data_IF_628631801710
#
_entry.id   IF_628631801710
#
_cell.length_a   1.000
_cell.length_b   1.000
_cell.length_c   1.000
_cell.angle_alpha   90.00
_cell.angle_beta   90.00
_cell.angle_gamma   90.00
#
_symmetry.space_group_name_H-M   'P 1'
#
loop_
_entity.id
_entity.type
_entity.pdbx_description
1 polymer ?
#
# COMPACT_ATOMS: atom_id res chain seq x y z
N UNK A 1 8.29 -7.26 -3.85
CA UNK A 1 7.30 -6.99 -2.57
C UNK A 1 7.63 -8.48 -2.04
N UNK A 2 8.54 -8.95 -0.75
CA UNK A 2 8.40 -10.41 -0.63
C UNK A 2 6.85 -10.75 0.08
N UNK A 3 6.95 -12.00 0.64
CA UNK A 3 5.40 -12.56 0.70
C UNK A 3 5.34 -12.02 2.75
N UNK A 4 5.83 -11.61 3.38
CA UNK A 4 5.46 -10.66 4.77
C UNK A 4 4.67 -9.47 4.61
N UNK A 5 5.29 -8.88 3.53
CA UNK A 5 4.84 -7.33 3.47
C UNK A 5 3.03 -7.81 2.42
N UNK A 6 3.36 -8.94 2.00
CA UNK A 6 2.10 -8.94 1.00
C UNK A 6 0.90 -9.48 1.90
N UNK A 7 1.02 -10.53 3.02
CA UNK A 7 0.19 -11.00 3.78
C UNK A 7 -0.26 -9.98 4.53
N UNK A 8 0.87 -9.35 4.79
CA UNK A 8 0.26 -7.88 5.94
C UNK A 8 -0.70 -7.02 5.01
N UNK A 9 -0.24 -6.63 4.14
CA UNK A 9 -1.64 -5.65 3.18
C UNK A 9 -2.61 -6.57 2.76
N UNK A 10 -2.59 -7.95 2.41
CA UNK A 10 -3.62 -8.74 2.73
C UNK A 10 -4.70 -8.77 3.67
N UNK A 11 -4.14 -8.91 4.85
CA UNK A 11 -4.77 -8.78 6.02
C UNK A 11 -5.56 -7.71 6.50
N UNK A 12 -5.21 -6.00 5.96
CA UNK A 12 -5.88 -5.32 5.85
C UNK A 12 -6.33 -5.03 5.02
N UNK A 13 -6.94 -5.58 3.83
CA UNK A 13 -6.66 -5.09 2.10
C UNK A 13 -8.69 -4.41 2.48
N UNK A 14 -9.60 -5.13 3.26
CA UNK A 14 -11.03 -4.19 3.31
C UNK A 14 -10.77 -2.89 3.47
N UNK A 15 -9.93 -2.82 4.83
CA UNK A 15 -9.58 -1.88 5.54
C UNK A 15 -9.02 -0.88 4.33
N UNK A 16 -7.61 -1.14 4.07
CA UNK A 16 -6.68 -0.74 2.69
C UNK A 16 -8.06 0.15 2.01
N UNK A 17 -8.85 -0.42 1.34
CA UNK A 17 -9.48 -0.17 -0.11
C UNK A 17 -10.39 1.01 0.72
N UNK A 18 -11.33 0.98 1.86
CA UNK A 18 -12.09 2.15 2.39
C UNK A 18 -11.38 3.33 2.77
N UNK A 19 -10.07 3.05 3.78
CA UNK A 19 -9.56 4.00 4.56
C UNK A 19 -8.68 5.03 3.53
N UNK A 20 -7.61 4.33 3.02
CA UNK A 20 -6.49 4.99 2.74
C UNK A 20 -6.85 6.09 1.49
N UNK A 21 -6.23 7.45 1.99
CA UNK A 21 -6.35 8.63 1.10
C UNK A 21 -5.26 8.58 0.19
N UNK A 22 -5.41 8.73 -1.22
CA UNK A 22 -4.54 8.63 -2.35
C UNK A 22 -4.26 9.74 -2.63
N UNK A 23 -3.79 10.70 -1.86
CA UNK A 23 -3.69 12.26 -2.26
C UNK A 23 -2.26 12.70 -3.38
N UNK A 24 -2.78 13.28 -4.17
CA UNK A 24 -1.42 14.20 -5.16
C UNK A 24 -0.29 13.78 -4.50
N UNK A 25 0.24 14.25 -3.08
CA UNK A 25 1.28 14.41 -3.07
C UNK A 25 1.81 12.72 -2.21
N UNK A 26 0.72 11.79 -1.95
CA UNK A 26 1.56 10.62 -2.44
C UNK A 26 1.51 9.97 -2.94
N UNK A 27 0.62 10.12 -4.00
CA UNK A 27 0.80 9.50 -5.60
C UNK A 27 2.29 9.63 -6.08
N UNK A 28 2.57 11.24 -5.74
CA UNK A 28 3.47 11.91 -6.54
C UNK A 28 5.21 10.94 -5.90
N UNK A 29 5.22 10.70 -4.73
CA UNK A 29 6.04 9.84 -3.74
C UNK A 29 6.65 8.48 -4.77
N UNK A 30 4.90 7.73 -5.01
CA UNK A 30 5.46 6.94 -6.39
C UNK A 30 6.05 6.78 -7.36
N UNK A 31 4.75 8.19 -8.52
CA UNK A 31 6.21 8.26 -9.25
C UNK A 31 7.57 8.52 -9.14
N UNK A 32 7.95 9.43 -8.01
CA UNK A 32 9.17 9.81 -7.98
C UNK A 32 10.60 8.89 -8.13
N UNK A 33 9.61 7.89 -7.22
CA UNK A 33 10.54 6.53 -6.90
C UNK A 33 10.24 5.36 -8.39
N UNK A 34 9.62 5.88 -9.35
CA UNK A 34 9.93 5.01 -10.72
C UNK A 34 8.80 3.43 -10.22
N UNK A 35 8.35 3.57 -9.12
CA UNK A 35 7.58 2.30 -8.29
C UNK A 35 6.23 2.22 -9.40
N UNK A 36 5.52 3.34 -9.59
CA UNK A 36 4.55 3.86 -10.32
C UNK A 36 4.81 4.42 -11.72
N UNK A 37 4.47 4.30 -12.76
CA UNK A 37 4.88 5.00 -14.03
C UNK A 37 3.64 6.13 -13.98
N UNK A 38 3.82 7.55 -14.81
CA UNK A 38 3.01 8.42 -14.80
C UNK A 38 1.83 8.49 -15.38
N UNK A 39 1.84 7.24 -16.38
CA UNK A 39 0.36 6.84 -17.11
C UNK A 39 -0.61 6.35 -16.41
N UNK A 40 0.29 5.31 -15.11
CA UNK A 40 -0.52 4.76 -14.30
C UNK A 40 -0.87 5.64 -13.20
N UNK A 41 -0.71 6.31 -12.63
CA UNK A 41 -0.98 7.57 -11.83
C UNK A 41 -2.24 8.38 -12.24
N UNK A 42 -1.91 9.01 -13.47
CA UNK A 42 -3.10 9.43 -14.36
C UNK A 42 -4.28 8.37 -14.33
N UNK A 43 -3.94 7.09 -14.49
CA UNK A 43 -5.31 6.03 -14.47
C UNK A 43 -5.96 5.97 -13.47
N UNK A 44 -5.48 6.57 -12.38
CA UNK A 44 -5.56 6.15 -10.90
C UNK A 44 -6.07 7.57 -10.78
N UNK A 45 -5.55 8.80 -11.03
CA UNK A 45 -5.99 10.43 -10.52
C UNK A 45 -7.55 10.62 -12.01
N UNK A 46 -7.45 10.51 -12.95
CA UNK A 46 -8.11 10.86 -14.32
C UNK A 46 -9.06 9.88 -14.43
N UNK A 47 -9.62 8.82 -14.02
CA UNK A 47 -10.57 8.30 -14.02
C UNK A 47 -11.37 8.58 -13.09
N UNK A 48 -12.52 9.70 -13.48
CA UNK A 48 -13.09 10.47 -12.99
C UNK A 48 -14.84 10.05 -12.26
N UNK A 49 -14.72 8.07 -13.09
CA UNK A 49 -15.86 7.32 -12.67
C UNK A 49 -15.54 6.40 -11.67
N UNK A 50 -14.21 6.29 -11.44
CA UNK A 50 -14.01 5.37 -10.15
C UNK A 50 -14.08 5.58 -9.09
N UNK A 51 -14.84 4.78 -8.18
CA UNK A 51 -14.94 5.15 -6.88
C UNK A 51 -13.48 5.07 -5.86
N UNK A 52 -13.69 5.67 -4.60
CA UNK A 52 -12.14 5.49 -3.94
C UNK A 52 -11.59 4.16 -3.46
N UNK A 53 -12.99 3.37 -3.54
CA UNK A 53 -12.01 1.82 -3.25
C UNK A 53 -11.87 1.64 -4.25
N UNK A 54 -12.10 0.93 -5.52
CA UNK A 54 -11.91 0.90 -7.04
C UNK A 54 -10.44 1.44 -7.53
N UNK A 55 -10.27 2.84 -6.82
CA UNK A 55 -9.01 3.73 -6.95
C UNK A 55 -7.88 2.48 -5.74
N UNK A 56 -8.06 2.40 -5.10
CA UNK A 56 -7.70 1.73 -3.59
C UNK A 56 -7.25 0.45 -3.96
N UNK A 57 -8.09 -0.34 -4.54
CA UNK A 57 -7.62 -1.83 -4.81
C UNK A 57 -6.87 -1.68 -5.84
N UNK A 58 -6.58 -0.88 -7.09
CA UNK A 58 -6.23 -0.70 -8.12
C UNK A 58 -4.47 -0.46 -8.26
N UNK A 59 -4.44 0.17 -6.88
CA UNK A 59 -3.57 1.22 -6.29
C UNK A 59 -2.30 0.15 -5.19
N UNK A 60 -3.63 -1.21 -4.54
CA UNK A 60 -2.79 -2.38 -3.91
C UNK A 60 -2.31 -3.10 -4.71
N UNK A 61 -3.25 -3.79 -5.61
CA UNK A 61 -3.03 -4.70 -6.57
C UNK A 61 -1.38 -4.28 -7.32
N UNK A 62 -1.27 -2.82 -7.90
CA UNK A 62 -0.19 -2.66 -8.44
C UNK A 62 1.21 -2.33 -7.53
N UNK A 63 1.00 -2.00 -6.50
CA UNK A 63 2.32 -2.18 -5.38
C UNK A 63 2.14 -3.16 -5.16
N UNK A 64 1.47 -4.60 -4.76
CA UNK A 64 2.06 -5.70 -4.46
C UNK A 64 2.77 -6.49 -5.53
N UNK A 65 2.84 -6.04 -6.85
CA UNK A 65 3.41 -6.42 -7.81
C UNK A 65 4.81 -6.08 -7.79
N UNK A 66 5.55 -5.24 -7.34
CA UNK A 66 6.48 -4.54 -7.35
C UNK A 66 7.47 -5.01 -6.12
N UNK A 67 8.67 -4.37 -5.82
CA UNK A 67 9.72 -4.80 -5.58
C UNK A 67 9.26 -4.81 -4.20
N UNK A 68 10.65 -4.73 -3.23
CA UNK A 68 10.29 -4.80 -1.58
C UNK A 68 10.20 -2.97 -1.63
N UNK A 69 11.34 -2.38 -1.80
CA UNK A 69 11.04 -1.12 -2.15
C UNK A 69 9.69 -0.06 -1.79
N UNK A 70 8.51 -0.57 -2.54
CA UNK A 70 7.16 0.14 -2.61
C UNK A 70 6.25 -0.26 -0.78
N UNK A 71 7.24 -1.08 -0.07
CA UNK A 71 7.00 -1.45 1.07
C UNK A 71 7.09 0.07 1.96
N UNK A 72 8.74 0.33 1.82
CA UNK A 72 9.29 1.63 2.48
C UNK A 72 8.40 3.08 1.65
N UNK A 73 8.19 2.73 0.70
CA UNK A 73 7.80 3.77 -0.12
C UNK A 73 6.24 4.17 0.71
N UNK A 74 5.46 3.24 0.69
CA UNK A 74 4.02 3.13 1.45
C UNK A 74 4.56 3.99 2.69
N UNK A 75 5.40 2.79 3.54
CA UNK A 75 4.94 3.34 5.01
C UNK A 75 5.68 5.30 5.05
N UNK A 76 6.33 5.58 4.20
CA UNK A 76 6.62 6.88 4.19
C UNK A 76 6.32 8.06 3.83
N UNK A 77 4.89 7.40 2.67
CA UNK A 77 3.92 7.92 2.44
C UNK A 77 2.82 8.54 3.08
N UNK A 78 2.55 7.68 3.55
CA UNK A 78 1.34 7.46 5.01
C UNK A 78 1.51 8.19 6.06
N UNK A 79 3.25 8.10 6.42
CA UNK A 79 3.69 9.38 7.29
C UNK A 79 3.21 10.83 6.90
N UNK A 80 3.88 10.98 5.79
CA UNK A 80 3.77 12.46 4.81
C UNK A 80 2.97 13.13 4.65
N UNK A 81 1.20 12.03 4.78
CA UNK A 81 0.18 12.31 4.27
C UNK A 81 -0.42 12.84 5.34
N UNK A 82 -0.18 12.14 6.74
CA UNK A 82 -0.50 12.46 8.48
C UNK A 82 -1.88 10.91 8.11
N UNK A 83 -1.27 9.86 7.99
CA UNK A 83 -2.08 8.64 7.04
C UNK A 83 -1.41 7.52 8.74
N UNK A 84 -1.29 8.23 9.68
CA UNK A 84 -0.27 7.53 10.87
C UNK A 84 -1.20 6.23 11.56
N UNK A 85 -2.28 6.22 11.50
CA UNK A 85 -3.01 5.17 12.14
C UNK A 85 -3.25 3.72 10.95
N UNK A 86 -3.64 3.59 9.46
CA UNK A 86 -2.67 3.14 8.69
C UNK A 86 -1.85 2.59 8.85
N UNK A 87 -0.78 2.90 9.03
CA UNK A 87 0.80 2.92 8.81
C UNK A 87 0.88 2.03 10.02
N UNK A 88 0.22 2.15 10.91
CA UNK A 88 0.34 1.52 12.60
C UNK A 88 -0.27 0.45 12.52
N UNK A 89 -1.50 -0.24 12.13
CA UNK A 89 -2.16 -1.24 11.78
C UNK A 89 -1.43 -2.12 10.37
N UNK A 90 -0.73 -1.21 9.89
CA UNK A 90 0.41 -1.81 8.90
C UNK A 90 1.47 -2.74 9.47
N UNK A 91 2.09 -2.60 10.45
CA UNK A 91 3.29 -2.42 10.82
C UNK A 91 3.20 -3.75 12.08
N UNK A 92 1.65 -3.41 12.62
CA UNK A 92 1.33 -4.63 13.77
C UNK A 92 1.37 -5.84 12.84
N UNK A 93 0.22 -5.68 11.85
CA UNK A 93 0.07 -6.63 10.86
C UNK A 93 1.06 -7.13 10.09
N UNK A 94 2.31 -6.95 9.76
CA UNK A 94 3.70 -7.07 9.65
C UNK A 94 4.04 -8.32 10.65
N UNK A 95 4.09 -7.68 11.91
CA UNK A 95 4.65 -8.18 13.05
C UNK A 95 3.70 -9.85 13.44
N UNK A 96 2.54 -9.56 13.03
CA UNK A 96 1.45 -10.96 13.17
C UNK A 96 1.80 -12.02 12.03
N UNK A 97 2.43 -11.55 10.94
CA UNK A 97 2.70 -12.24 9.97
C UNK A 97 4.35 -12.90 10.26
N UNK A 98 5.31 -12.21 10.81
CA UNK A 98 6.51 -12.96 10.70
C UNK A 98 6.31 -13.74 11.85
N UNK A 99 5.90 -13.28 13.44
CA UNK A 99 5.84 -14.30 14.30
C UNK A 99 4.43 -15.59 13.95
N UNK A 100 3.68 -15.41 13.39
CA UNK A 100 3.00 -16.77 12.40
C UNK A 100 3.99 -17.82 11.84
N UNK A 101 5.12 -17.04 11.05
CA UNK A 101 6.03 -17.73 10.09
C UNK A 101 6.85 -18.60 11.15
N UNK A 102 7.14 -17.95 12.34
CA UNK A 102 8.14 -18.46 13.15
C UNK A 102 7.86 -19.42 13.99
N UNK A 103 6.52 -19.19 14.36
CA UNK A 103 5.76 -20.44 15.05
C UNK A 103 5.93 -21.66 13.76
N UNK A 104 5.46 -21.75 12.74
CA UNK A 104 5.35 -22.82 11.94
C UNK A 104 6.35 -23.68 11.29
N UNK A 105 7.90 -22.75 11.79
CA UNK A 105 9.41 -23.32 11.52
C UNK A 105 9.98 -23.96 12.75
N UNK A 106 8.92 -23.68 13.98
CA UNK A 106 9.40 -24.55 15.29
C UNK A 106 8.68 -26.21 15.43
#
# INVERSE_FOLDING_TARGET
MDENYRKALQNLNSYLVKNLELSTDFLVKFRDTGIIQSSWIAIIMVQTAASKEERNSKFLECITKTDNNAWEILMQSLTDTDQDEIALKLRHSLIEVEEENEKEES
#
